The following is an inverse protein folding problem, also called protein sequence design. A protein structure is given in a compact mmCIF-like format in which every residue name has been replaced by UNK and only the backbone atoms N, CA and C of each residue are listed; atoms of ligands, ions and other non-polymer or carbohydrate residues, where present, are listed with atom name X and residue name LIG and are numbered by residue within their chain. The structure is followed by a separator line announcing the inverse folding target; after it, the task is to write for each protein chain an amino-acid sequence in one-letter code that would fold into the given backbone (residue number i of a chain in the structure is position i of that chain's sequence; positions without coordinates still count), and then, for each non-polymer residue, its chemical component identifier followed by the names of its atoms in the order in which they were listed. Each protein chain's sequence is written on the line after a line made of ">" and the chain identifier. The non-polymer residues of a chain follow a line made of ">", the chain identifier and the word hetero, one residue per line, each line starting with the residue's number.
data_IF_878982906177
#
_entry.id   IF_878982906177
#
_cell.length_a   1.000
_cell.length_b   1.000
_cell.length_c   1.000
_cell.angle_alpha   90.00
_cell.angle_beta   90.00
_cell.angle_gamma   90.00
#
_symmetry.space_group_name_H-M   'P 1'
#
loop_
_entity.id
_entity.type
_entity.pdbx_description
1 polymer ?
#
# COMPACT_ATOMS: atom_id res chain seq x y z
N UNK A 1 13.38 -9.50 5.73
CA UNK A 1 14.16 -9.45 4.53
C UNK A 1 14.48 -8.44 4.00
N UNK A 2 15.99 -8.62 3.16
CA UNK A 2 16.59 -7.74 2.41
C UNK A 2 15.47 -7.01 1.37
N UNK A 3 15.78 -5.87 0.83
CA UNK A 3 14.72 -4.99 -0.23
C UNK A 3 14.93 -5.46 -1.58
N UNK A 4 16.00 -5.88 -1.70
CA UNK A 4 16.06 -6.60 -2.73
C UNK A 4 15.80 -8.32 -3.53
N UNK A 5 15.55 -8.97 -1.93
CA UNK A 5 14.88 -10.00 -2.02
C UNK A 5 13.53 -10.05 -2.20
N UNK A 6 12.65 -9.17 -1.26
CA UNK A 6 11.52 -8.86 -1.33
C UNK A 6 11.10 -8.17 -2.78
N UNK A 7 11.34 -7.55 -3.41
CA UNK A 7 11.70 -6.68 -4.85
C UNK A 7 11.29 -7.97 -5.47
N UNK A 8 12.59 -9.02 -5.36
CA UNK A 8 12.18 -9.78 -6.37
C UNK A 8 11.43 -10.83 -6.65
N UNK A 9 10.59 -11.53 -5.00
CA UNK A 9 9.29 -12.16 -5.14
C UNK A 9 8.29 -11.04 -5.05
N UNK A 10 7.90 -9.53 -5.17
CA UNK A 10 7.01 -8.98 -5.29
C UNK A 10 6.47 -9.05 -7.20
N UNK A 11 7.90 -8.75 -7.64
CA UNK A 11 7.76 -9.13 -9.19
C UNK A 11 7.44 -10.32 -9.34
N UNK A 12 7.42 -11.48 -9.12
CA UNK A 12 6.53 -12.78 -9.40
C UNK A 12 5.73 -12.87 -9.31
N UNK A 13 5.66 -12.16 -7.85
CA UNK A 13 3.69 -12.17 -7.66
C UNK A 13 2.79 -10.98 -8.54
N UNK A 14 3.37 -9.95 -8.57
CA UNK A 14 2.79 -8.78 -9.58
C UNK A 14 2.84 -9.50 -11.14
N UNK A 15 3.53 -10.09 -11.15
CA UNK A 15 3.39 -11.00 -12.67
C UNK A 15 2.46 -12.21 -13.08
N UNK A 16 1.81 -12.74 -12.09
CA UNK A 16 1.14 -13.80 -11.47
C UNK A 16 -0.34 -12.71 -11.58
N UNK A 17 -0.33 -11.82 -11.02
CA UNK A 17 -1.49 -11.18 -11.16
C UNK A 17 -1.83 -10.48 -12.23
N UNK A 18 -0.79 -9.71 -12.38
CA UNK A 18 -0.95 -9.31 -14.36
C UNK A 18 -1.75 -9.95 -15.23
N UNK A 19 -1.22 -11.68 -14.94
CA UNK A 19 -1.69 -11.88 -15.99
C UNK A 19 -3.37 -12.67 -15.76
N UNK A 20 -3.85 -12.75 -14.30
CA UNK A 20 -5.07 -13.04 -13.86
C UNK A 20 -5.74 -11.70 -14.62
N UNK A 21 -5.29 -10.46 -14.27
CA UNK A 21 -6.09 -9.23 -14.53
C UNK A 21 -6.12 -8.87 -16.05
N UNK A 22 -5.06 -9.82 -16.78
CA UNK A 22 -5.30 -9.92 -18.46
C UNK A 22 -6.32 -10.85 -18.82
N UNK A 23 -6.63 -11.76 -18.38
CA UNK A 23 -7.70 -12.44 -18.31
C UNK A 23 -8.71 -12.42 -17.99
N UNK A 24 -9.13 -11.47 -17.26
CA UNK A 24 -10.24 -10.90 -16.80
C UNK A 24 -10.84 -11.26 -15.11
N UNK A 25 -9.49 -11.84 -14.65
CA UNK A 25 -9.44 -12.58 -12.98
C UNK A 25 -9.19 -11.68 -12.23
N UNK A 26 -9.49 -11.11 -11.41
CA UNK A 26 -8.99 -10.40 -10.10
C UNK A 26 -9.13 -11.34 -9.14
N UNK A 27 -8.35 -11.52 -8.43
CA UNK A 27 -7.75 -12.43 -7.21
C UNK A 27 -8.57 -12.45 -5.91
N UNK A 28 -8.70 -10.83 -5.27
CA UNK A 28 -9.12 -10.12 -4.35
C UNK A 28 -9.62 -11.04 -2.76
N UNK A 29 -8.59 -12.08 -2.72
CA UNK A 29 -8.00 -12.68 -1.81
C UNK A 29 -6.57 -12.52 -1.38
N UNK A 30 -5.12 -11.83 -2.00
CA UNK A 30 -4.19 -11.90 -1.99
C UNK A 30 -3.78 -11.33 -0.43
N UNK A 31 -3.04 -12.61 0.42
CA UNK A 31 -2.68 -12.60 1.12
C UNK A 31 -1.33 -13.76 1.48
N UNK A 32 -0.35 -13.90 2.14
CA UNK A 32 0.70 -14.89 2.56
C UNK A 32 0.09 -16.19 2.85
N UNK A 33 -1.15 -17.01 3.38
CA UNK A 33 -1.54 -17.84 2.88
C UNK A 33 -2.04 -18.81 1.57
N UNK A 34 -2.04 -17.62 0.88
CA UNK A 34 -2.43 -17.68 -0.54
C UNK A 34 -1.04 -18.03 -1.70
N UNK A 35 0.11 -17.72 -0.92
CA UNK A 35 1.33 -17.97 -1.84
C UNK A 35 2.61 -18.83 -1.79
N UNK A 36 2.43 -19.49 -2.01
CA UNK A 36 3.67 -20.92 -1.59
C UNK A 36 4.79 -20.93 -2.38
N UNK A 37 5.50 -21.03 -1.37
CA UNK A 37 6.74 -21.19 -1.40
C UNK A 37 7.60 -22.26 -2.05
N UNK A 38 7.67 -22.23 -3.33
CA UNK A 38 8.60 -23.28 -4.48
C UNK A 38 10.06 -23.44 -4.03
N UNK A 39 10.10 -24.48 -3.76
CA UNK A 39 11.99 -24.77 -4.11
C UNK A 39 12.44 -25.07 -5.15
N UNK A 40 13.58 -24.75 -6.10
CA UNK A 40 14.03 -24.97 -7.03
C UNK A 40 14.43 -26.41 -6.53
N UNK A 41 14.57 -27.01 -8.13
CA UNK A 41 15.05 -28.54 -7.96
C UNK A 41 17.07 -28.62 -7.37
N UNK A 42 17.68 -27.73 -7.68
CA UNK A 42 18.80 -27.06 -6.58
C UNK A 42 18.84 -26.98 -5.61
N UNK A 43 17.85 -26.80 -5.06
CA UNK A 43 17.66 -26.15 -3.49
C UNK A 43 17.78 -24.63 -3.27
N UNK A 44 18.16 -24.32 -4.27
CA UNK A 44 19.74 -22.46 -4.19
C UNK A 44 18.56 -21.76 -3.77
N UNK A 45 17.51 -21.90 -4.54
CA UNK A 45 16.18 -20.54 -5.21
C UNK A 45 15.01 -20.88 -4.66
N UNK A 46 14.24 -19.98 -4.29
CA UNK A 46 12.38 -19.96 -4.02
C UNK A 46 12.20 -19.28 -4.52
N UNK A 47 10.53 -19.09 -5.17
CA UNK A 47 10.04 -18.97 -6.26
C UNK A 47 8.32 -18.62 -5.26
N UNK A 48 8.02 -17.42 -5.35
CA UNK A 48 6.61 -17.44 -4.67
C UNK A 48 5.56 -18.07 -5.80
N UNK A 49 4.51 -18.55 -5.83
CA UNK A 49 3.44 -18.93 -6.54
C UNK A 49 2.31 -18.52 -6.33
N UNK A 50 1.03 -17.78 -6.99
CA UNK A 50 0.43 -17.50 -6.54
C UNK A 50 -0.98 -18.27 -6.14
N UNK A 51 -1.61 -18.88 -5.76
CA UNK A 51 -2.68 -19.91 -5.50
C UNK A 51 -3.94 -19.41 -5.66
N UNK A 52 -5.03 -20.08 -5.79
CA UNK A 52 -6.21 -19.56 -5.55
C UNK A 52 -7.16 -18.47 -6.13
N UNK A 53 -6.89 -18.29 -7.51
CA UNK A 53 -7.28 -17.16 -8.09
C UNK A 53 -9.24 -17.35 -7.83
N UNK A 54 -9.84 -15.80 -7.98
CA UNK A 54 -11.14 -15.99 -7.42
C UNK A 54 -12.17 -16.73 -6.83
N UNK A 55 -11.24 -18.23 -6.47
CA UNK A 55 -12.47 -18.87 -5.69
C UNK A 55 -13.00 -18.53 -4.62
N UNK A 56 -13.48 -17.44 -4.26
CA UNK A 56 -13.85 -16.87 -3.26
C UNK A 56 -15.42 -16.14 -2.97
N UNK A 57 -15.85 -15.74 -4.93
CA UNK A 57 -16.52 -14.48 -4.42
C UNK A 57 -17.71 -14.95 -5.37
N UNK A 58 -18.27 -16.01 -5.62
CA UNK A 58 -19.62 -16.94 -5.75
C UNK A 58 -20.53 -16.95 -4.73
N UNK A 59 -20.48 -15.83 -3.97
CA UNK A 59 -21.53 -15.61 -2.92
C UNK A 59 -22.39 -14.03 -2.64
N UNK A 60 -23.21 -14.09 -3.76
CA UNK A 60 -24.14 -12.85 -3.98
C UNK A 60 -24.54 -12.70 -2.55
N UNK A 61 -24.28 -13.15 -1.10
CA UNK A 61 -25.40 -13.25 0.19
C UNK A 61 -24.88 -12.28 0.77
N UNK A 62 -25.70 -10.78 0.71
CA UNK A 62 -25.70 -10.00 2.23
C UNK A 62 -25.24 -10.74 3.10
N UNK A 63 -24.90 -11.59 3.69
CA UNK A 63 -24.84 -12.52 4.86
C UNK A 63 -23.12 -13.22 4.77
N UNK A 64 -22.37 -12.19 4.82
CA UNK A 64 -20.88 -12.47 4.81
C UNK A 64 -20.44 -12.07 6.51
N UNK A 65 -21.41 -12.17 7.12
CA UNK A 65 -21.47 -11.62 8.79
C UNK A 65 -21.08 -12.73 9.47
N UNK A 66 -20.88 -13.94 9.45
CA UNK A 66 -21.16 -14.74 10.73
C UNK A 66 -19.82 -15.89 10.32
N UNK A 67 -19.54 -16.51 9.13
CA UNK A 67 -18.31 -17.86 9.09
C UNK A 67 -17.21 -16.86 8.39
N UNK A 68 -17.03 -15.88 8.08
CA UNK A 68 -15.27 -15.85 8.13
C UNK A 68 -14.80 -14.88 8.67
N UNK A 69 -15.27 -15.44 10.49
CA UNK A 69 -14.93 -14.55 11.93
C UNK A 69 -13.62 -15.24 12.13
N UNK A 70 -13.06 -16.47 11.64
CA UNK A 70 -11.67 -17.13 11.91
C UNK A 70 -10.59 -16.13 10.94
N UNK A 71 -10.35 -15.52 9.92
CA UNK A 71 -9.21 -14.61 9.87
C UNK A 71 -9.53 -13.31 9.92
N UNK A 72 -8.29 -12.85 10.48
CA UNK A 72 -7.69 -11.36 10.62
C UNK A 72 -7.62 -10.52 9.39
N UNK A 73 -8.90 -9.84 9.13
CA UNK A 73 -8.84 -9.11 7.64
C UNK A 73 -7.16 -7.92 7.41
N UNK A 74 -6.51 -8.10 7.46
CA UNK A 74 -5.15 -7.13 7.40
C UNK A 74 -5.00 -7.13 6.05
N UNK A 75 -5.11 -7.64 5.25
CA UNK A 75 -4.40 -7.46 3.57
C UNK A 75 -6.00 -7.04 3.16
N UNK A 76 -7.26 -6.39 3.22
CA UNK A 76 -8.01 -6.45 2.57
C UNK A 76 -8.13 -4.98 2.17
N UNK A 77 -7.97 -4.43 1.21
CA UNK A 77 -8.61 -2.95 0.21
C UNK A 77 -9.65 -2.26 1.23
N UNK A 78 -9.18 -0.71 1.36
CA UNK A 78 -10.91 -0.04 1.43
C UNK A 78 -11.86 -0.14 1.21
N UNK A 79 -11.64 -0.09 -0.45
CA UNK A 79 -12.61 -0.16 -1.25
C UNK A 79 -13.83 -1.78 -0.98
N UNK A 80 -12.86 -2.98 -0.79
CA UNK A 80 -13.69 -3.88 -0.79
C UNK A 80 -14.01 -4.15 0.43
N UNK A 81 -13.70 -3.48 1.38
CA UNK A 81 -14.03 -3.27 2.40
C UNK A 81 -15.43 -2.42 2.78
N UNK A 82 -15.31 -1.63 2.11
CA UNK A 82 -16.59 -0.22 1.87
C UNK A 82 -17.46 -1.15 1.17
N UNK A 83 -17.66 -1.62 0.11
CA UNK A 83 -18.43 -1.88 -0.75
C UNK A 83 -18.45 -3.02 -1.33
N UNK A 84 -17.67 -4.38 -0.42
CA UNK A 84 -17.74 -5.34 -0.70
C UNK A 84 -17.54 -5.93 -2.42
N UNK A 85 -18.24 -6.84 -2.69
CA UNK A 85 -17.70 -7.51 -4.31
C UNK A 85 -18.44 -6.14 -5.76
N UNK A 86 -18.84 -5.09 -5.28
CA UNK A 86 -19.50 -4.58 -6.01
C UNK A 86 -18.62 -3.25 -6.88
N UNK A 87 -17.42 -2.93 -6.04
CA UNK A 87 -16.36 -1.83 -6.70
C UNK A 87 -15.01 -2.68 -6.42
N UNK A 88 -14.84 -3.86 -6.46
CA UNK A 88 -13.82 -4.59 -6.91
C UNK A 88 -12.81 -4.35 -7.90
N UNK A 89 -12.01 -3.64 -8.12
CA UNK A 89 -10.69 -3.67 -8.97
C UNK A 89 -10.23 -4.50 -9.27
N UNK A 90 -9.03 -4.27 -10.74
CA UNK A 90 -6.95 -5.32 -10.26
C UNK A 90 -6.66 -3.92 -9.38
N UNK A 91 -7.04 -2.81 -8.87
CA UNK A 91 -6.23 -1.82 -8.43
C UNK A 91 -6.13 -2.19 -6.46
N UNK A 92 -7.38 -3.16 -6.45
CA UNK A 92 -7.34 -3.95 -5.16
C UNK A 92 -6.31 -4.86 -4.61
N UNK A 93 -6.09 -5.57 -5.52
CA UNK A 93 -4.98 -6.69 -5.75
C UNK A 93 -3.81 -6.10 -5.19
N UNK A 94 -3.56 -4.75 -5.88
CA UNK A 94 -2.51 -3.88 -5.96
C UNK A 94 -1.96 -3.57 -4.24
N UNK A 95 -3.15 -3.30 -3.27
CA UNK A 95 -2.99 -3.07 -2.29
C UNK A 95 -2.55 -3.78 -1.47
N UNK A 96 -3.35 -4.93 -1.71
CA UNK A 96 -3.09 -6.34 -0.31
C UNK A 96 -1.82 -6.84 -1.31
N UNK A 97 -1.16 -6.45 -1.99
CA UNK A 97 0.46 -6.88 -2.70
C UNK A 97 0.99 -5.72 -2.00
N UNK A 98 0.79 -4.68 -1.31
CA UNK A 98 1.21 -3.79 -0.81
C UNK A 98 1.58 -3.93 0.36
N UNK A 99 0.25 -4.60 0.94
CA UNK A 99 -0.13 -5.17 2.56
C UNK A 99 1.39 -6.20 2.32
N UNK A 100 1.18 -6.78 1.68
CA UNK A 100 2.02 -8.23 1.68
C UNK A 100 4.18 -7.64 1.52
N UNK A 101 4.28 -6.36 0.90
CA UNK A 101 5.00 -5.86 0.73
C UNK A 101 5.65 -5.58 1.91
N UNK A 102 5.00 -4.82 2.68
CA UNK A 102 5.29 -3.96 3.84
C UNK A 102 5.61 -4.81 5.07
N UNK A 103 4.57 -6.01 4.87
CA UNK A 103 5.35 -6.93 6.20
C UNK A 103 6.54 -7.89 5.62
N UNK A 104 6.97 -7.84 4.14
CA UNK A 104 8.23 -8.67 4.11
C UNK A 104 9.38 -7.47 4.65
N UNK A 105 9.14 -6.17 4.70
CA UNK A 105 10.11 -5.61 4.62
C UNK A 105 9.93 -4.76 6.30
N UNK A 106 9.09 -4.95 7.14
CA UNK A 106 8.84 -4.37 8.45
C UNK A 106 8.67 -5.89 9.47
N UNK A 107 7.96 -6.82 9.05
CA UNK A 107 7.71 -8.26 10.02
C UNK A 107 6.22 -7.67 10.31
N UNK A 108 5.88 -6.54 10.15
CA UNK A 108 4.37 -6.66 10.86
C UNK A 108 2.94 -5.75 9.59
N UNK A 109 2.02 -5.45 9.91
CA UNK A 109 0.70 -5.45 8.82
C UNK A 109 1.28 -3.72 9.03
N UNK A 110 0.77 -3.07 7.94
CA UNK A 110 0.50 -1.72 8.39
C UNK A 110 -0.58 -1.22 8.92
N UNK A 111 -1.82 -1.88 9.34
CA UNK A 111 -2.83 -1.90 10.19
C UNK A 111 -3.14 -3.65 10.88
N UNK A 112 -3.49 -3.49 12.12
CA UNK A 112 -3.63 -4.95 12.94
C UNK A 112 -4.55 -5.02 13.61
N UNK A 113 -6.12 -4.39 12.44
CA UNK A 113 -7.28 -5.22 13.25
C UNK A 113 -7.31 -6.78 13.72
N UNK A 114 -8.41 -6.71 14.94
CA UNK A 114 -8.76 -7.85 15.65
C UNK A 114 -9.84 -8.53 14.75
N UNK A 115 -10.97 -7.62 14.52
CA UNK A 115 -11.85 -8.12 13.06
C UNK A 115 -12.06 -7.04 12.07
N UNK A 116 -13.09 -7.53 11.55
CA UNK A 116 -13.83 -6.74 9.99
C UNK A 116 -14.21 -5.44 10.90
N UNK A 117 -15.13 -5.49 11.54
CA UNK A 117 -15.67 -3.83 11.98
C UNK A 117 -14.40 -3.16 11.97
N UNK A 118 -13.63 -3.44 12.82
CA UNK A 118 -12.43 -2.85 13.12
C UNK A 118 -11.54 -2.54 11.88
N UNK A 119 -11.31 -3.61 10.97
CA UNK A 119 -10.71 -3.09 10.28
C UNK A 119 -11.18 -1.80 9.16
N UNK A 120 -12.78 -2.26 8.84
CA UNK A 120 -13.32 -0.74 8.26
C UNK A 120 -13.00 0.51 8.97
N UNK A 121 -12.98 0.50 10.24
CA UNK A 121 -13.03 1.72 10.84
C UNK A 121 -11.15 2.18 11.01
N UNK A 122 -10.48 1.09 10.95
CA UNK A 122 -8.82 1.56 10.90
C UNK A 122 -8.57 2.13 9.17
N UNK A 123 -9.02 1.68 8.36
CA UNK A 123 -9.26 1.79 6.97
C UNK A 123 -9.36 3.10 6.59
N UNK A 124 -10.58 3.78 7.07
CA UNK A 124 -11.04 4.82 7.15
C UNK A 124 -10.51 6.25 8.03
N UNK A 125 -10.02 6.13 8.47
CA UNK A 125 -9.22 7.13 9.60
C UNK A 125 -8.12 6.72 10.24
N UNK A 126 -7.30 5.39 10.08
CA UNK A 126 -5.85 5.25 11.00
C UNK A 126 -5.12 6.17 9.85
N UNK A 127 -3.91 6.32 10.11
CA UNK A 127 -2.91 7.03 8.93
C UNK A 127 -2.21 5.51 8.81
N UNK A 128 -1.32 5.12 7.43
CA UNK A 128 -0.77 4.31 7.44
C UNK A 128 1.08 5.01 7.69
N UNK A 129 1.79 4.13 8.76
CA UNK A 129 2.66 4.86 8.82
C UNK A 129 4.05 3.91 7.24
N UNK A 130 4.86 4.54 7.21
CA UNK A 130 6.01 4.21 6.00
C UNK A 130 6.81 3.14 6.81
N UNK A 131 6.99 2.43 6.45
CA UNK A 131 7.64 1.68 6.66
C UNK A 131 8.98 1.37 7.23
N UNK A 132 9.50 2.72 6.70
CA UNK A 132 10.61 2.99 7.42
C UNK A 132 11.01 3.47 8.91
N UNK A 133 9.26 4.01 8.98
CA UNK A 133 9.30 4.09 10.62
C UNK A 133 9.47 2.71 11.76
N UNK A 134 9.67 1.98 11.08
CA UNK A 134 9.84 0.44 11.37
C UNK A 134 11.08 -0.31 11.29
N UNK A 135 11.63 0.18 10.28
CA UNK A 135 13.42 -0.37 9.36
C UNK A 135 13.63 0.88 8.94
N UNK A 136 14.71 1.92 9.72
CA UNK A 136 14.53 3.04 9.20
C UNK A 136 15.94 3.14 7.90
N UNK A 137 16.55 1.83 7.49
CA UNK A 137 17.66 1.45 7.24
C UNK A 137 16.93 1.26 5.64
N UNK A 138 15.78 1.46 5.61
CA UNK A 138 15.37 1.58 4.06
C UNK A 138 15.53 2.41 3.05
N UNK A 139 15.58 1.93 2.15
CA UNK A 139 15.53 3.33 0.77
C UNK A 139 14.30 4.01 0.43
N UNK A 140 14.32 5.07 0.11
CA UNK A 140 13.48 6.05 0.15
C UNK A 140 12.57 5.51 -0.93
N UNK A 141 13.11 4.79 -2.03
CA UNK A 141 12.67 4.22 -3.30
C UNK A 141 11.63 3.35 -2.98
N UNK A 142 12.38 1.66 -2.13
CA UNK A 142 11.03 1.17 -1.76
C UNK A 142 10.14 1.46 -0.71
N UNK A 143 10.37 2.08 -0.02
CA UNK A 143 9.44 3.18 0.76
C UNK A 143 8.46 3.65 -0.31
N UNK A 144 8.83 4.08 -1.15
CA UNK A 144 7.89 5.07 -2.10
C UNK A 144 6.64 4.33 -2.75
N UNK A 145 7.25 2.98 -3.39
CA UNK A 145 6.27 1.83 -3.84
C UNK A 145 5.49 1.22 -3.08
N UNK A 146 6.30 0.79 -2.04
CA UNK A 146 5.26 0.44 -0.99
C UNK A 146 3.77 1.12 -0.19
N UNK A 147 4.61 2.65 -0.39
CA UNK A 147 3.24 3.60 0.11
C UNK A 147 2.42 3.82 -1.23
N UNK A 148 2.70 3.83 -2.51
CA UNK A 148 2.02 3.98 -3.85
C UNK A 148 0.86 2.66 -3.95
N UNK A 149 1.23 1.70 -3.55
CA UNK A 149 0.45 0.65 -3.19
C UNK A 149 -0.89 0.34 -2.48
N UNK A 150 -0.46 1.43 -0.77
CA UNK A 150 -1.18 1.36 0.33
C UNK A 150 -1.69 2.33 -0.10
N UNK A 151 -1.97 3.27 -0.82
CA UNK A 151 -2.74 4.66 -1.70
C UNK A 151 -4.34 4.34 -1.18
N UNK A 152 -5.21 4.76 -0.42
CA UNK A 152 -6.36 4.58 -0.14
C UNK A 152 -6.86 4.67 -1.23
N UNK A 153 -7.04 5.90 -1.91
CA UNK A 153 -8.08 5.91 -3.36
C UNK A 153 -7.07 4.70 -4.51
N UNK A 154 -7.98 3.94 -4.55
CA UNK A 154 -7.19 3.09 -5.77
C UNK A 154 -6.79 4.03 -7.19
N UNK A 155 -6.97 4.99 -7.58
CA UNK A 155 -6.75 5.68 -8.50
C UNK A 155 -5.64 6.35 -8.46
N UNK A 156 -5.14 6.57 -7.32
CA UNK A 156 -3.62 7.15 -6.44
C UNK A 156 -2.58 5.93 -6.78
N UNK A 157 -3.36 4.82 -7.08
CA UNK A 157 -1.99 3.78 -7.00
C UNK A 157 -1.52 3.19 -8.29
N UNK A 158 -0.65 2.49 -8.78
CA UNK A 158 -0.27 2.26 -9.82
C UNK A 158 -1.51 1.30 -10.46
N UNK A 159 -1.28 1.99 -12.19
CA UNK A 159 -2.49 1.46 -12.95
C UNK A 159 -2.86 -0.12 -13.39
N UNK A 160 -1.57 -0.73 -13.09
CA UNK A 160 -1.52 -2.73 -12.72
C UNK A 160 -0.64 -2.88 -12.13
N UNK A 161 -0.47 -4.19 -12.04
CA UNK A 161 0.29 -4.73 -11.96
C UNK A 161 1.81 -5.11 -11.96
N UNK A 162 1.60 -5.00 -13.70
CA UNK A 162 2.39 -4.55 -14.70
C UNK A 162 3.27 -3.26 -14.20
N UNK A 163 2.82 -2.01 -13.77
CA UNK A 163 3.58 -0.91 -13.28
C UNK A 163 4.11 -1.23 -12.34
N UNK A 164 3.67 -1.61 -10.89
CA UNK A 164 3.79 -2.32 -9.84
C UNK A 164 5.85 -2.80 -10.12
N UNK A 165 5.45 -3.62 -10.94
CA UNK A 165 6.88 -4.82 -11.33
C UNK A 165 7.16 -3.96 -12.27
N UNK A 166 7.28 -3.28 -13.13
CA UNK A 166 8.44 -2.09 -13.95
C UNK A 166 8.82 -1.30 -13.08
N UNK A 167 8.43 -1.22 -12.01
CA UNK A 167 9.05 -0.28 -11.02
C UNK A 167 9.74 -0.59 -10.20
N UNK A 168 9.66 -2.03 -9.82
CA UNK A 168 10.76 -2.95 -9.04
C UNK A 168 11.49 -3.08 -9.70
N UNK A 169 11.57 -3.32 -11.07
CA UNK A 169 12.78 -3.88 -11.83
C UNK A 169 13.37 -2.60 -11.84
N UNK A 170 13.18 -1.52 -12.27
CA UNK A 170 13.94 -0.12 -11.88
C UNK A 170 14.52 -0.07 -10.53
N UNK A 171 13.72 -0.06 -9.16
CA UNK A 171 14.46 -0.39 -8.38
C UNK A 171 16.10 -1.49 -8.50
N UNK A 172 15.83 -2.48 -8.98
CA UNK A 172 15.93 -3.94 -9.12
C UNK A 172 17.54 -3.29 -9.82
N UNK A 173 17.62 -2.51 -10.77
CA UNK A 173 18.71 -1.94 -11.13
C UNK A 173 18.90 -0.46 -10.78
N UNK A 174 18.93 -0.15 -9.78
CA UNK A 174 19.03 1.25 -9.45
C UNK A 174 18.69 1.88 -10.55
N UNK A 175 17.84 1.90 -11.39
CA UNK A 175 17.18 3.35 -11.75
C UNK A 175 15.97 4.32 -11.23
N UNK A 176 16.10 5.16 -11.34
CA UNK A 176 14.93 6.35 -10.54
C UNK A 176 13.67 5.35 -11.02
N UNK A 177 12.68 5.02 -9.42
CA UNK A 177 11.46 4.57 -9.88
C UNK A 177 10.47 6.16 -10.16
N UNK A 178 9.48 5.35 -10.54
CA UNK A 178 8.30 6.15 -11.17
C UNK A 178 7.39 6.83 -9.88
N UNK A 179 7.24 5.48 -8.18
CA UNK A 179 6.93 6.00 -7.71
C UNK A 179 7.64 7.24 -6.53
N UNK A 180 6.52 8.18 -6.50
CA UNK A 180 7.49 9.48 -5.56
C UNK A 180 6.88 9.71 -4.26
N UNK A 181 7.59 9.81 -3.20
CA UNK A 181 6.96 10.21 -1.94
C UNK A 181 6.34 11.50 -2.15
N UNK A 182 5.19 11.04 -1.55
CA UNK A 182 4.26 12.49 -1.18
C UNK A 182 4.68 13.62 -1.14
N UNK A 183 4.74 14.56 -1.96
CA UNK A 183 5.51 16.22 -1.87
C UNK A 183 4.64 16.65 -0.67
N UNK A 184 5.22 17.54 -0.25
CA UNK A 184 5.03 18.50 0.94
C UNK A 184 3.59 18.62 0.77
N UNK A 185 3.29 19.43 -0.38
CA UNK A 185 2.25 20.19 -0.44
C UNK A 185 1.16 18.61 -0.48
N UNK A 186 0.92 17.80 -1.10
CA UNK A 186 0.50 16.28 -0.70
C UNK A 186 0.47 16.01 0.67
N UNK A 187 1.11 15.80 1.50
CA UNK A 187 1.60 15.65 2.93
C UNK A 187 0.36 16.62 3.82
N UNK A 188 0.72 17.76 3.51
CA UNK A 188 -0.07 18.88 3.86
C UNK A 188 -1.57 19.12 3.79
N UNK A 189 -2.08 18.62 2.08
CA UNK A 189 -3.40 18.36 1.90
C UNK A 189 -3.68 17.43 2.78
N UNK A 190 -3.29 15.61 2.32
CA UNK A 190 -3.73 14.93 3.09
C UNK A 190 -3.77 15.21 4.85
N UNK A 191 -2.49 15.59 5.29
CA UNK A 191 -2.73 15.91 7.17
C UNK A 191 -4.00 17.11 7.12
N UNK A 192 -4.46 17.72 6.61
CA UNK A 192 -5.48 18.79 7.01
C UNK A 192 -6.84 18.09 6.88
N UNK A 193 -6.80 17.54 5.53
CA UNK A 193 -7.92 16.74 5.63
C UNK A 193 -8.31 15.47 6.50
N UNK A 194 -7.62 14.84 6.94
CA UNK A 194 -7.08 13.55 7.27
C UNK A 194 -6.38 13.59 8.86
N UNK A 195 -5.65 14.72 9.14
CA UNK A 195 -4.90 14.59 10.23
C UNK A 195 -5.49 14.91 11.26
N UNK A 196 -5.43 14.74 12.97
CA UNK A 196 -5.50 15.13 13.78
C UNK A 196 -5.45 16.53 14.15
N UNK A 197 -6.49 17.19 14.89
CA UNK A 197 -6.09 18.62 15.16
C UNK A 197 -4.60 19.44 15.71
N UNK A 198 -3.83 18.58 16.10
CA UNK A 198 -1.99 18.90 16.33
C UNK A 198 -1.62 18.87 15.01
N UNK A 199 -1.70 18.18 14.09
CA UNK A 199 -0.88 18.38 13.31
C UNK A 199 -1.15 19.51 12.23
N UNK A 200 -2.67 19.48 11.99
CA UNK A 200 -2.84 20.89 11.25
C UNK A 200 -2.63 21.78 12.47
N UNK A 201 -2.60 22.51 13.44
CA UNK A 201 -1.88 23.33 13.95
C UNK A 201 -0.34 23.23 13.96
N UNK A 202 0.56 22.24 14.15
CA UNK A 202 1.54 22.70 13.75
C UNK A 202 1.66 22.99 12.08
N UNK A 203 0.95 22.36 11.28
CA UNK A 203 1.26 23.16 9.61
C UNK A 203 0.65 24.82 9.29
N UNK A 204 -0.16 25.14 10.57
CA UNK A 204 -0.68 26.56 10.59
C UNK A 204 0.64 27.74 11.01
N UNK A 205 1.11 26.99 12.02
CA UNK A 205 2.27 27.67 12.51
C UNK A 205 3.72 27.70 11.20
N UNK A 206 3.97 26.44 10.65
CA UNK A 206 4.74 27.15 10.07
C UNK A 206 4.24 27.82 8.30
N UNK A 207 2.84 28.00 8.49
CA UNK A 207 2.05 29.15 7.77
C UNK A 207 2.75 30.51 7.82
N UNK A 208 2.31 30.36 9.12
CA UNK A 208 3.03 31.67 9.57
C UNK A 208 3.81 32.42 9.70
N UNK A 209 4.78 31.22 10.34
CA UNK A 209 6.35 31.66 9.95
C UNK A 209 6.68 31.52 8.59
N UNK A 210 6.37 31.49 7.54
CA UNK A 210 6.77 31.48 6.11
C UNK A 210 6.13 32.58 5.74
N UNK A 211 4.86 33.04 6.16
CA UNK A 211 4.05 34.34 6.26
C UNK A 211 4.96 35.52 6.61
N UNK A 212 5.31 35.58 7.64
CA UNK A 212 6.25 36.70 8.78
C UNK A 212 7.74 36.55 7.77
N UNK A 213 8.22 35.74 7.43
CA UNK A 213 9.70 35.74 6.99
C UNK A 213 9.29 36.38 5.31
N UNK A 214 8.63 36.28 4.36
CA UNK A 214 8.58 36.53 3.41
C UNK A 214 8.02 37.90 3.02
N UNK A 215 7.55 38.56 4.41
CA UNK A 215 6.58 39.94 4.98
C UNK A 215 7.82 40.88 5.64
N UNK A 216 8.65 40.21 6.42
CA UNK A 216 10.27 40.93 6.49
C UNK A 216 11.55 40.67 5.37
N UNK A 217 10.84 39.68 4.28
CA UNK A 217 11.80 39.49 3.17
C UNK A 217 11.56 41.44 1.89
N UNK A 218 9.98 41.43 1.95
CA UNK A 218 9.29 42.68 1.31
C UNK A 218 9.36 43.48 1.80
N UNK A 219 9.15 43.52 3.16
CA UNK A 219 8.74 44.94 3.66
C UNK A 219 9.43 45.99 4.98
N UNK A 220 11.08 45.02 4.88
CA UNK A 220 11.57 45.49 5.89
C UNK A 220 12.65 46.64 5.20
N UNK A 221 11.94 47.47 4.37
CA UNK A 221 12.47 48.21 3.05
C UNK A 221 12.11 49.68 3.77
N UNK A 222 10.74 50.19 4.19
CA UNK A 222 10.08 50.87 4.16
C UNK A 222 9.61 51.20 5.60
N UNK A 223 9.94 51.39 6.77
CA UNK A 223 9.95 52.06 7.76
C UNK A 223 10.85 52.76 8.57
#
# INVERSE_FOLDING_TARGET
>A
MSEKEAAKWMIQMANAVQYGHEAGIIHRDLKPQNILMQQSSDGETQRPVVLDFGLCANTDSTVATTTRIAGTPRYIAPEQAMFGNRQITPKSDLYSLGVMLYQMLTGTTPLTPDNFAEAVLMLHHSPIDGPKKHRPDLSDAMQAICLKCLRRDPDLRYESAGALEADLQRFLSDQPVEARAPSIAERFGYELYHGSLEKTFGWAIIGINLFTWAWAASGGLLV
#
